data_IF_980944136892
#
_entry.id   IF_980944136892
#
_cell.length_a   1.000
_cell.length_b   1.000
_cell.length_c   1.000
_cell.angle_alpha   90.00
_cell.angle_beta   90.00
_cell.angle_gamma   90.00
#
_symmetry.space_group_name_H-M   'P 1'
#
loop_
_entity.id
_entity.type
_entity.pdbx_description
1 polymer ?
#
# COMPACT_ATOMS: atom_id res chain seq x y z
N UNK A 1 -25.33 33.00 61.53
CA UNK A 1 -25.05 31.46 60.86
C UNK A 1 -24.04 31.06 60.41
N UNK A 2 -22.99 30.02 60.34
CA UNK A 2 -22.10 29.42 59.56
C UNK A 2 -22.62 28.28 59.16
N UNK A 3 -22.42 27.91 57.71
CA UNK A 3 -21.17 27.18 57.71
C UNK A 3 -21.12 27.03 55.76
N UNK A 4 -19.64 27.16 55.44
CA UNK A 4 -19.03 26.02 55.52
C UNK A 4 -18.96 24.98 53.95
N UNK A 5 -17.82 24.85 53.11
CA UNK A 5 -17.22 24.13 52.54
C UNK A 5 -18.61 23.75 51.29
N UNK A 6 -18.00 23.27 49.99
CA UNK A 6 -16.76 23.19 49.31
C UNK A 6 -16.58 23.45 48.13
N UNK A 7 -15.27 23.72 47.61
CA UNK A 7 -14.58 24.01 46.57
C UNK A 7 -13.93 22.57 45.84
N UNK A 8 -14.83 22.05 45.07
CA UNK A 8 -14.44 20.75 44.35
C UNK A 8 -13.67 20.84 43.41
N UNK A 9 -12.53 21.41 43.63
CA UNK A 9 -11.24 21.47 42.31
C UNK A 9 -11.33 20.05 41.49
N UNK A 10 -11.88 20.01 40.43
CA UNK A 10 -11.92 18.68 39.21
C UNK A 10 -11.01 18.39 38.78
N UNK A 11 -9.65 18.16 39.22
CA UNK A 11 -8.24 17.41 38.54
C UNK A 11 -8.59 16.95 37.27
N UNK A 12 -8.38 17.81 36.51
CA UNK A 12 -8.30 17.54 35.05
C UNK A 12 -7.11 16.94 34.98
N UNK A 13 -7.22 15.20 34.92
CA UNK A 13 -5.86 14.63 35.31
C UNK A 13 -5.45 14.63 33.87
N UNK A 14 -4.25 15.17 33.43
CA UNK A 14 -3.37 15.06 31.74
C UNK A 14 -3.24 13.56 31.87
N UNK A 15 -4.21 12.90 30.87
CA UNK A 15 -3.91 11.40 30.35
C UNK A 15 -3.54 11.56 29.30
N UNK A 16 -1.28 11.79 30.02
CA UNK A 16 -0.54 11.56 28.67
C UNK A 16 -1.02 10.58 27.94
N UNK A 17 -1.43 10.21 27.02
CA UNK A 17 -1.95 9.17 25.73
C UNK A 17 -0.12 8.49 26.12
N UNK A 18 -0.13 6.99 26.16
CA UNK A 18 1.23 6.73 25.69
C UNK A 18 0.98 6.82 24.05
N UNK A 19 2.35 7.17 23.66
CA UNK A 19 2.81 7.19 22.31
C UNK A 19 2.83 5.82 21.89
N UNK A 20 2.33 5.41 20.69
CA UNK A 20 2.09 4.00 20.76
C UNK A 20 3.22 3.53 20.05
N UNK A 21 3.34 2.57 20.69
CA UNK A 21 4.29 1.33 20.47
C UNK A 21 4.05 0.28 19.85
N UNK A 22 4.61 0.44 18.21
CA UNK A 22 4.94 -0.35 17.35
C UNK A 22 5.39 -1.48 18.17
N UNK A 23 4.25 -1.94 17.75
CA UNK A 23 5.15 -3.63 17.86
C UNK A 23 6.22 -4.05 17.18
N UNK A 24 7.18 -4.49 17.48
CA UNK A 24 8.28 -5.30 16.53
C UNK A 24 7.80 -6.46 15.97
N UNK A 25 7.15 -7.14 15.00
CA UNK A 25 7.22 -8.00 14.10
C UNK A 25 8.65 -9.09 14.42
N UNK A 26 8.02 -10.18 14.77
CA UNK A 26 8.60 -11.73 14.58
C UNK A 26 9.66 -11.29 13.17
N UNK A 27 10.83 -12.42 13.42
CA UNK A 27 11.52 -12.39 12.46
C UNK A 27 10.70 -13.09 11.51
N UNK A 28 9.86 -14.21 11.66
CA UNK A 28 9.20 -15.40 11.05
C UNK A 28 7.59 -14.27 10.36
N UNK A 29 7.38 -12.97 11.10
CA UNK A 29 6.87 -12.84 10.61
C UNK A 29 7.15 -11.42 9.32
N UNK A 30 8.23 -11.09 9.21
CA UNK A 30 8.93 -10.72 8.44
C UNK A 30 9.32 -11.08 7.39
N UNK A 31 10.09 -13.04 7.76
CA UNK A 31 10.25 -13.71 6.39
C UNK A 31 9.01 -13.96 5.66
N UNK A 32 7.83 -13.83 6.24
CA UNK A 32 6.31 -14.06 5.62
C UNK A 32 5.97 -13.24 4.59
N UNK A 33 6.61 -11.85 5.06
CA UNK A 33 6.26 -10.50 4.36
C UNK A 33 7.52 -10.63 3.35
N UNK A 34 8.38 -11.00 3.45
CA UNK A 34 9.42 -10.90 2.30
C UNK A 34 8.89 -12.21 1.46
N UNK A 35 7.93 -13.09 1.08
CA UNK A 35 7.76 -13.83 0.28
C UNK A 35 7.29 -13.49 -0.98
N UNK A 36 7.69 -13.85 -2.08
CA UNK A 36 7.23 -13.24 -3.55
C UNK A 36 5.22 -13.23 -3.63
N UNK A 37 4.66 -12.14 -4.05
CA UNK A 37 3.61 -12.49 -4.01
C UNK A 37 2.65 -13.53 -4.82
N UNK A 38 1.95 -14.53 -4.97
CA UNK A 38 1.28 -14.87 -5.57
C UNK A 38 0.41 -14.79 -6.45
N UNK A 39 -0.60 -15.80 -7.82
CA UNK A 39 -1.97 -15.22 -8.09
C UNK A 39 -3.19 -14.50 -6.95
N UNK A 40 -3.07 -15.90 -6.12
CA UNK A 40 -4.25 -16.42 -5.21
C UNK A 40 -4.07 -14.45 -4.11
N UNK A 41 -2.94 -14.27 -3.30
CA UNK A 41 -2.93 -12.70 -2.77
C UNK A 41 -3.10 -11.96 -3.27
N UNK A 42 -3.14 -11.94 -4.68
CA UNK A 42 -3.76 -10.60 -5.94
C UNK A 42 -5.13 -10.92 -6.26
N UNK A 43 -5.87 -11.87 -5.90
CA UNK A 43 -7.24 -12.23 -6.41
C UNK A 43 -8.41 -11.30 -5.84
N UNK A 44 -7.84 -10.90 -4.44
CA UNK A 44 -9.07 -10.07 -3.59
C UNK A 44 -9.11 -8.52 -4.54
N UNK A 45 -7.72 -7.94 -4.78
CA UNK A 45 -7.59 -7.18 -5.01
C UNK A 45 -8.12 -6.95 -6.89
N UNK A 46 -7.90 -8.30 -7.84
CA UNK A 46 -8.46 -8.19 -9.07
C UNK A 46 -9.69 -8.62 -9.17
N UNK A 47 -10.26 -9.03 -8.26
CA UNK A 47 -12.22 -8.83 -8.06
C UNK A 47 -12.46 -7.86 -7.73
N UNK A 48 -12.15 -6.78 -6.62
CA UNK A 48 -12.62 -5.34 -6.10
C UNK A 48 -12.11 -4.75 -7.30
N UNK A 49 -11.27 -4.77 -8.14
CA UNK A 49 -10.94 -3.66 -9.69
C UNK A 49 -11.97 -3.84 -10.90
N UNK A 50 -12.22 -5.26 -10.57
CA UNK A 50 -13.10 -5.99 -11.94
C UNK A 50 -14.56 -5.49 -11.80
N UNK A 51 -15.10 -5.70 -10.20
CA UNK A 51 -16.14 -5.09 -9.60
C UNK A 51 -16.43 -3.64 -9.68
N UNK A 52 -15.69 -2.96 -9.38
CA UNK A 52 -15.19 -1.14 -9.37
C UNK A 52 -15.27 -0.86 -11.26
N UNK A 53 -14.47 -1.49 -12.03
CA UNK A 53 -15.06 -1.41 -13.59
C UNK A 53 -16.66 -1.93 -13.78
N UNK A 54 -16.86 -2.45 -13.76
CA UNK A 54 -18.27 -3.04 -13.96
C UNK A 54 -19.57 -2.47 -13.32
N UNK A 55 -19.67 -2.08 -11.95
CA UNK A 55 -20.30 -2.06 -11.24
C UNK A 55 -20.59 -0.19 -11.24
N UNK A 56 -19.42 0.27 -10.63
CA UNK A 56 -18.87 1.62 -10.73
C UNK A 56 -19.95 2.14 -9.37
N UNK A 57 -19.48 1.91 -8.63
CA UNK A 57 -20.28 1.78 -7.38
C UNK A 57 -19.14 2.21 -5.70
N UNK A 58 -19.96 2.32 -5.22
CA UNK A 58 -18.60 3.03 -3.71
C UNK A 58 -18.00 2.03 -3.30
N UNK A 59 -18.70 1.41 -2.75
CA UNK A 59 -18.00 0.04 -2.63
C UNK A 59 -17.39 -0.73 -3.00
N UNK A 60 -17.65 -1.28 -4.29
CA UNK A 60 -16.44 -1.87 -5.16
C UNK A 60 -15.22 -1.47 -5.65
N UNK A 61 -15.50 0.20 -5.83
CA UNK A 61 -14.07 1.43 -6.08
C UNK A 61 -13.35 1.48 -4.66
N UNK A 62 -13.95 1.69 -3.46
CA UNK A 62 -13.06 1.97 -2.39
C UNK A 62 -12.45 0.81 -1.99
N UNK A 63 -13.42 -0.19 -2.07
CA UNK A 63 -12.12 -1.67 -1.46
C UNK A 63 -11.02 -1.86 -2.53
N UNK A 64 -11.05 -1.82 -3.84
CA UNK A 64 -10.14 -1.49 -4.89
C UNK A 64 -9.01 -0.55 -4.95
N UNK A 65 -9.36 0.58 -4.30
CA UNK A 65 -8.13 1.21 -3.66
C UNK A 65 -7.49 0.88 -2.52
N UNK A 66 -8.60 0.63 -1.80
CA UNK A 66 -7.74 -0.01 -0.28
C UNK A 66 -6.88 -1.09 -0.44
N UNK A 67 -7.00 -2.10 -1.17
CA UNK A 67 -6.53 -3.83 -1.14
C UNK A 67 -5.20 -2.51 -2.33
N UNK A 68 -5.60 -2.35 -3.26
CA UNK A 68 -4.08 -2.05 -4.11
C UNK A 68 -3.10 -0.95 -3.07
N UNK A 69 -3.76 0.34 -2.34
CA UNK A 69 -2.75 0.55 -1.39
C UNK A 69 -1.96 -0.23 -0.67
N UNK A 70 -2.69 -1.32 0.21
CA UNK A 70 -1.80 -2.22 0.81
C UNK A 70 -0.66 -2.76 -0.04
N UNK A 71 -0.60 -2.96 -1.44
CA UNK A 71 0.39 -3.18 -2.37
C UNK A 71 1.52 -2.70 -2.49
N UNK A 72 1.16 -1.68 -2.19
CA UNK A 72 2.49 -0.46 -2.24
C UNK A 72 3.59 -0.40 -0.81
N UNK A 73 2.74 -0.75 0.03
CA UNK A 73 3.67 -1.16 1.23
C UNK A 73 4.73 -2.10 1.60
N UNK A 74 3.87 -3.54 0.36
CA UNK A 74 4.99 -4.56 0.10
C UNK A 74 6.43 -4.45 -0.16
N UNK A 75 6.71 -5.14 0.65
CA UNK A 75 8.78 -4.80 -0.01
C UNK A 75 9.01 -5.93 -0.94
N UNK A 76 10.12 -5.28 -1.69
CA UNK A 76 10.29 -5.90 -2.66
C UNK A 76 9.72 -6.29 -4.34
N UNK A 77 8.41 -5.51 -4.32
CA UNK A 77 7.64 -5.35 -5.66
C UNK A 77 8.22 -4.88 -6.52
N UNK A 78 8.34 -4.81 -7.81
CA UNK A 78 8.48 -4.12 -8.72
C UNK A 78 8.43 -3.14 -8.97
N UNK A 79 8.88 -1.94 -9.44
CA UNK A 79 8.43 -0.84 -9.71
C UNK A 79 7.14 -0.77 -10.80
N UNK A 80 7.34 -1.53 -11.48
CA UNK A 80 6.06 -1.86 -12.96
C UNK A 80 4.58 -2.09 -11.64
N UNK A 81 5.03 -3.23 -10.58
CA UNK A 81 4.16 -3.48 -10.42
C UNK A 81 3.06 -2.52 -8.73
N UNK A 82 4.50 -1.57 -8.48
CA UNK A 82 4.18 -0.12 -8.08
C UNK A 82 3.37 0.34 -8.37
N UNK A 83 3.84 0.91 -9.94
CA UNK A 83 2.96 1.92 -10.58
C UNK A 83 1.65 1.25 -11.14
N UNK A 84 1.28 0.31 -10.90
CA UNK A 84 0.27 -0.68 -11.39
C UNK A 84 -0.97 -0.27 -9.84
N UNK A 85 -0.48 -0.89 -8.90
CA UNK A 85 -1.16 -0.37 -8.03
C UNK A 85 -1.51 1.07 -7.52
N UNK A 86 -0.75 2.06 -7.69
CA UNK A 86 -1.12 3.41 -7.21
C UNK A 86 -1.61 3.69 -8.58
N UNK A 87 -1.58 3.33 -9.82
CA UNK A 87 -2.38 3.42 -10.75
C UNK A 87 -4.02 3.33 -9.99
N UNK A 88 -4.19 2.25 -9.87
CA UNK A 88 -5.51 1.75 -9.14
C UNK A 88 -5.93 2.22 -8.10
N UNK A 89 -5.10 2.73 -7.06
CA UNK A 89 -5.28 3.78 -6.08
C UNK A 89 -5.88 4.54 -6.40
N UNK A 90 -5.61 5.85 -7.38
CA UNK A 90 -6.05 6.90 -7.69
C UNK A 90 -6.99 6.84 -8.96
N UNK A 91 -7.36 5.91 -9.63
CA UNK A 91 -8.31 5.60 -10.80
C UNK A 91 -9.36 4.95 -10.19
N UNK A 92 -9.44 4.08 -9.63
CA UNK A 92 -10.51 3.32 -9.02
C UNK A 92 -11.75 3.98 -8.23
N UNK A 93 -12.34 5.10 -8.82
CA UNK A 93 -13.21 5.78 -8.60
C UNK A 93 -14.77 5.74 -8.87
N UNK A 94 -15.55 5.93 -8.23
CA UNK A 94 -16.61 6.00 -8.80
C UNK A 94 -16.98 7.42 -9.72
N UNK A 95 -17.03 7.32 -10.78
CA UNK A 95 -17.05 8.06 -11.82
C UNK A 95 -18.89 8.80 -12.28
N UNK A 96 -19.13 9.65 -12.84
CA UNK A 96 -20.55 10.24 -12.72
C UNK A 96 -21.18 9.44 -14.25
N UNK A 97 -19.80 8.91 -15.41
CA UNK A 97 -20.58 7.75 -16.31
C UNK A 97 -19.35 6.69 -16.75
N UNK A 98 -19.96 5.38 -16.27
CA UNK A 98 -19.45 3.67 -16.70
C UNK A 98 -19.08 3.95 -17.76
N UNK A 99 -18.26 4.83 -18.78
CA UNK A 99 -17.81 4.46 -20.23
C UNK A 99 -16.79 3.53 -20.49
N UNK A 100 -16.78 3.50 -21.34
CA UNK A 100 -15.88 1.69 -21.59
C UNK A 100 -14.30 2.08 -21.58
N UNK A 101 -13.92 3.81 -21.60
CA UNK A 101 -12.47 3.87 -21.27
C UNK A 101 -11.89 3.55 -20.20
N UNK A 102 -12.69 3.65 -19.38
CA UNK A 102 -12.53 4.03 -17.80
C UNK A 102 -12.77 1.78 -17.55
N UNK A 103 -13.85 1.40 -17.89
CA UNK A 103 -13.80 -0.52 -17.96
C UNK A 103 -12.32 -0.67 -18.27
N UNK A 104 -11.79 -0.23 -19.19
CA UNK A 104 -10.78 -1.25 -20.09
C UNK A 104 -9.87 -0.90 -19.32
N UNK A 105 -9.34 0.37 -18.76
CA UNK A 105 -8.31 0.87 -18.16
C UNK A 105 -8.33 0.11 -16.66
N UNK A 106 -9.71 0.07 -16.15
CA UNK A 106 -9.60 -0.94 -14.80
C UNK A 106 -9.19 -2.49 -14.75
N UNK A 107 -10.08 -2.78 -15.96
CA UNK A 107 -9.40 -4.21 -15.93
C UNK A 107 -8.11 -4.57 -16.81
N UNK A 108 -7.64 -3.89 -17.88
CA UNK A 108 -6.06 -3.98 -17.86
C UNK A 108 -5.17 -3.99 -16.94
N UNK A 109 -5.42 -2.76 -15.49
CA UNK A 109 -4.53 -2.95 -14.40
C UNK A 109 -5.19 -3.60 -13.68
N UNK A 110 -6.02 -4.49 -13.51
CA UNK A 110 -6.36 -5.55 -12.86
C UNK A 110 -5.57 -6.88 -13.79
N UNK A 111 -5.43 -7.47 -14.96
CA UNK A 111 -4.38 -7.95 -15.80
C UNK A 111 -3.15 -7.50 -15.49
N UNK A 112 -2.83 -6.92 -15.46
CA UNK A 112 -1.37 -6.24 -15.28
C UNK A 112 -1.19 -6.62 -13.93
N UNK A 113 -1.84 -6.50 -12.27
CA UNK A 113 -1.46 -7.18 -11.53
C UNK A 113 -1.02 -8.48 -10.97
N UNK A 114 -1.55 -9.41 -12.24
CA UNK A 114 -1.62 -11.00 -12.21
C UNK A 114 -0.20 -10.93 -12.66
N UNK A 115 0.34 -10.25 -13.45
CA UNK A 115 1.27 -10.34 -14.46
C UNK A 115 2.80 -9.80 -13.80
N UNK A 116 2.53 -8.90 -12.72
CA UNK A 116 3.57 -7.96 -12.76
C UNK A 116 3.89 -7.82 -11.53
N UNK A 117 3.04 -8.19 -10.57
CA UNK A 117 2.73 -8.54 -9.45
C UNK A 117 3.27 -9.71 -8.32
N UNK A 118 3.60 -10.50 -9.27
CA UNK A 118 3.88 -11.89 -9.07
C UNK A 118 5.83 -12.08 -8.73
N UNK A 119 5.91 -11.28 -9.27
CA UNK A 119 7.76 -10.70 -9.81
C UNK A 119 8.11 -10.11 -8.39
N UNK A 120 9.46 -10.62 -7.49
CA UNK A 120 10.29 -9.80 -6.97
C UNK A 120 11.28 -9.28 -7.91
N UNK A 121 11.82 -7.95 -7.36
CA UNK A 121 12.41 -7.19 -7.83
C UNK A 121 13.87 -7.78 -7.47
N UNK A 122 14.72 -7.94 -8.72
CA UNK A 122 16.12 -8.62 -8.43
C UNK A 122 16.98 -7.73 -7.69
N UNK A 123 17.80 -8.60 -6.61
CA UNK A 123 18.72 -7.39 -6.02
C UNK A 123 19.40 -6.49 -7.52
N UNK A 124 20.12 -5.30 -7.12
CA UNK A 124 20.49 -4.76 -8.29
C UNK A 124 22.12 -5.35 -8.28
N UNK A 125 22.96 -5.38 -9.45
CA UNK A 125 24.13 -6.02 -9.38
C UNK A 125 24.92 -5.30 -8.17
N UNK A 126 25.42 -5.42 -7.52
CA UNK A 126 26.45 -5.06 -6.14
C UNK A 126 27.50 -4.42 -8.09
N UNK A 127 27.42 -2.70 -7.51
CA UNK A 127 28.76 -2.14 -8.91
C UNK A 127 29.65 -2.38 -8.59
N UNK A 128 30.82 -2.96 -10.11
CA UNK A 128 31.53 -3.38 -10.01
C UNK A 128 32.55 -2.38 -8.84
N UNK A 129 33.43 -2.90 -7.97
CA UNK A 129 34.21 -2.22 -7.21
C UNK A 129 34.74 -1.36 -8.25
N UNK A 130 35.11 -0.06 -8.07
CA UNK A 130 35.73 0.92 -8.36
C UNK A 130 37.47 0.49 -8.94
N UNK A 131 37.27 0.29 -10.28
CA UNK A 131 38.43 0.01 -10.68
C UNK A 131 39.35 1.29 -11.18
N UNK A 132 39.61 1.97 -10.26
CA UNK A 132 40.92 3.22 -10.69
C UNK A 132 41.76 2.38 -10.47
N UNK A 133 43.19 3.02 -10.88
CA UNK A 133 43.80 4.37 -11.42
C UNK A 133 44.02 4.29 -12.83
N UNK A 134 44.49 5.96 -12.89
CA UNK A 134 45.16 6.43 -13.57
C UNK A 134 44.98 6.80 -15.06
N UNK A 135 44.81 8.05 -15.37
CA UNK A 135 44.78 8.76 -16.72
C UNK A 135 46.36 8.97 -16.64
N UNK A 136 46.88 8.72 -17.27
CA UNK A 136 48.52 9.36 -17.81
C UNK A 136 48.53 10.22 -18.63
N UNK A 137 48.38 11.69 -18.01
CA UNK A 137 48.65 12.57 -18.95
C UNK A 137 49.56 12.46 -19.53
N UNK A 138 49.25 12.84 -20.80
CA UNK A 138 50.11 13.01 -22.59
C UNK A 138 50.07 14.21 -22.79
#
# INVERSE_FOLDING_TARGET
MARFFLVCLSLFALHVAPASAQQAKSAKQLEAELEPLTKTDLKPTFDAVVECAQRNQDAGCQAARILADKLLDKPFLTALCKDTAFTITVKAKVAEINNFDRKELLLNKATDLLQLCVKKEQEKPAAPAEAGPGIKKR
#
